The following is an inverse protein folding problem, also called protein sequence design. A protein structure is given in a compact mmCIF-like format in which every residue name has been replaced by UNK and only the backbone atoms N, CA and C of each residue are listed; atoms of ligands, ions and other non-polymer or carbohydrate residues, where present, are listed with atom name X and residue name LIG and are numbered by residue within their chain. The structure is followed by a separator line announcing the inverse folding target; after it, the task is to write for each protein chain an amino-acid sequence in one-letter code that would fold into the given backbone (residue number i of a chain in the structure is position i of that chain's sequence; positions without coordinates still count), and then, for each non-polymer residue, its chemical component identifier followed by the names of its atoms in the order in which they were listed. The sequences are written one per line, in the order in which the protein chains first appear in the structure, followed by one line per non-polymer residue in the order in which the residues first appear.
data_IF_907647809078
#
_entry.id   IF_907647809078
#
_cell.length_a   1.000
_cell.length_b   1.000
_cell.length_c   1.000
_cell.angle_alpha   90.00
_cell.angle_beta   90.00
_cell.angle_gamma   90.00
#
_symmetry.space_group_name_H-M   'P 1'
#
loop_
_entity.id
_entity.type
_entity.pdbx_description
1 polymer ?
#
# COMPACT_ATOMS: atom_id res chain seq x y z
N UNK A 1 3.76 19.44 15.41
CA UNK A 1 2.07 18.64 15.37
C UNK A 1 2.37 17.13 14.99
N UNK A 2 2.08 16.50 16.10
CA UNK A 2 1.64 15.10 15.87
C UNK A 2 0.75 14.52 14.61
N UNK A 3 0.94 14.27 13.80
CA UNK A 3 0.21 13.81 12.63
C UNK A 3 -0.56 12.31 13.24
N UNK A 4 -1.86 12.36 13.42
CA UNK A 4 -2.21 11.11 13.63
C UNK A 4 -3.02 10.48 12.58
N UNK A 5 -2.92 9.45 11.74
CA UNK A 5 -3.82 9.10 10.57
C UNK A 5 -4.78 8.82 11.05
N UNK A 6 -6.23 8.87 9.81
CA UNK A 6 -7.15 8.52 9.76
C UNK A 6 -7.47 6.77 9.83
N UNK A 7 -7.45 5.85 10.55
CA UNK A 7 -8.09 4.58 10.14
C UNK A 7 -8.95 4.23 10.02
N UNK A 8 -10.43 5.11 9.75
CA UNK A 8 -11.48 4.78 9.17
C UNK A 8 -11.63 4.74 7.77
N UNK A 9 -10.58 5.52 6.61
CA UNK A 9 -10.24 5.42 5.47
C UNK A 9 -9.10 4.44 5.30
N UNK A 10 -9.05 3.12 5.78
CA UNK A 10 -8.09 1.92 5.10
C UNK A 10 -8.99 0.67 4.80
N UNK A 11 -8.17 0.68 3.85
CA UNK A 11 -8.75 -0.80 2.47
C UNK A 11 -8.50 -1.91 2.60
N UNK A 12 -8.47 -2.25 2.60
CA UNK A 12 -8.21 -4.23 2.50
C UNK A 12 -7.56 -4.31 1.15
N UNK A 13 -6.61 -4.88 0.54
CA UNK A 13 -5.69 -4.70 -0.69
C UNK A 13 -7.10 -6.35 -1.28
N UNK A 14 -7.68 -6.38 -2.13
CA UNK A 14 -8.39 -7.66 -2.79
C UNK A 14 -7.93 -8.54 -3.54
N UNK A 15 -6.33 -8.36 -4.49
CA UNK A 15 -5.64 -9.00 -4.62
C UNK A 15 -3.87 -8.11 -4.44
N UNK A 16 -2.65 -8.61 -4.56
CA UNK A 16 -1.86 -8.16 -4.81
C UNK A 16 -0.57 -9.53 -5.37
N UNK A 17 0.28 -8.73 -5.49
CA UNK A 17 1.60 -9.62 -5.70
C UNK A 17 2.46 -9.01 -6.03
N UNK A 18 4.29 -9.49 -6.35
CA UNK A 18 5.25 -8.96 -6.42
C UNK A 18 5.93 -9.10 -7.55
N UNK A 19 6.66 -7.78 -8.07
CA UNK A 19 6.94 -8.14 -9.49
C UNK A 19 8.00 -7.05 -9.52
N UNK A 20 8.77 -7.10 -10.84
CA UNK A 20 9.97 -6.30 -11.07
C UNK A 20 9.83 -5.39 -12.03
N UNK A 21 10.30 -3.89 -12.01
CA UNK A 21 10.81 -2.70 -12.76
C UNK A 21 11.72 -2.33 -12.40
N UNK A 22 12.62 -2.94 -13.62
CA UNK A 22 14.12 -1.85 -13.57
C UNK A 22 14.86 -2.38 -12.55
N UNK A 23 15.10 -3.45 -12.08
CA UNK A 23 16.19 -4.12 -10.52
C UNK A 23 15.29 -3.72 -9.44
N UNK A 24 13.72 -2.86 -9.13
CA UNK A 24 13.27 -2.24 -8.30
C UNK A 24 12.01 -3.05 -8.58
N UNK A 25 12.19 -3.52 -6.61
CA UNK A 25 11.23 -4.51 -5.99
C UNK A 25 9.89 -3.50 -6.30
N UNK A 26 8.56 -4.15 -7.13
CA UNK A 26 7.06 -3.81 -7.03
C UNK A 26 6.00 -4.71 -6.46
N UNK A 27 5.28 -4.00 -5.59
CA UNK A 27 4.39 -4.91 -5.05
C UNK A 27 2.82 -3.53 -5.49
N UNK A 28 2.73 -4.89 -6.46
CA UNK A 28 0.92 -4.46 -6.96
C UNK A 28 -0.09 -4.81 -6.39
N UNK A 29 -0.93 -4.06 -6.22
CA UNK A 29 -2.01 -3.99 -5.26
C UNK A 29 -3.38 -3.39 -6.50
N UNK A 30 -4.03 -4.15 -5.97
CA UNK A 30 -5.81 -4.31 -6.78
C UNK A 30 -6.35 -3.70 -5.34
N UNK A 31 -6.76 -2.68 -5.37
CA UNK A 31 -8.14 -1.90 -4.06
C UNK A 31 -8.97 -1.28 -4.88
N UNK A 32 -9.90 -2.30 -4.92
CA UNK A 32 -11.46 -1.87 -6.08
C UNK A 32 -12.12 -0.26 -5.09
N UNK A 33 -12.22 -0.62 -3.83
CA UNK A 33 -12.44 0.40 -3.08
C UNK A 33 -12.30 2.03 -2.82
N UNK A 34 -10.76 1.84 -3.16
CA UNK A 34 -9.70 3.19 -2.51
C UNK A 34 -11.06 4.46 -3.41
N UNK A 35 -10.95 5.36 -2.60
CA UNK A 35 -11.63 6.70 -2.92
C UNK A 35 -11.04 7.14 -3.99
N UNK A 36 -9.83 7.11 -3.60
CA UNK A 36 -9.04 8.19 -5.02
C UNK A 36 -9.22 7.99 -6.41
N UNK A 37 -9.25 8.87 -6.98
CA UNK A 37 -9.20 8.81 -8.52
C UNK A 37 -8.00 8.35 -8.89
N UNK A 38 -7.71 7.19 -9.92
CA UNK A 38 -6.70 6.78 -10.46
C UNK A 38 -5.43 7.55 -11.05
N UNK A 39 -6.46 8.70 -11.66
CA UNK A 39 -6.01 9.78 -12.60
C UNK A 39 -5.46 10.68 -12.01
N UNK A 40 -5.24 11.04 -10.66
CA UNK A 40 -4.84 12.18 -9.94
C UNK A 40 -3.44 12.45 -9.81
N UNK A 41 -3.24 13.49 -10.54
CA UNK A 41 -1.54 14.44 -10.46
C UNK A 41 -0.81 14.29 -9.28
N UNK A 42 0.03 13.09 -8.93
CA UNK A 42 0.84 13.52 -7.31
C UNK A 42 2.09 13.84 -7.63
N UNK A 43 1.58 15.11 -7.42
CA UNK A 43 3.00 16.41 -7.18
C UNK A 43 4.07 15.90 -5.85
N UNK A 44 3.17 15.54 -4.75
CA UNK A 44 3.90 15.18 -3.53
C UNK A 44 2.83 14.17 -2.84
N UNK A 45 3.54 13.50 -2.32
CA UNK A 45 3.29 11.84 -1.03
C UNK A 45 3.84 11.52 0.13
N UNK A 46 3.40 11.56 1.37
CA UNK A 46 4.06 11.11 2.47
C UNK A 46 3.51 9.76 2.95
N UNK A 47 4.02 8.61 3.65
CA UNK A 47 3.81 7.48 4.16
C UNK A 47 3.92 7.53 5.20
N UNK A 48 3.03 6.71 6.07
CA UNK A 48 3.44 5.95 7.34
C UNK A 48 2.83 4.38 7.67
N UNK A 49 4.00 3.80 8.11
CA UNK A 49 2.96 2.73 9.06
C UNK A 49 2.99 2.18 10.16
N UNK A 50 1.70 1.54 10.25
CA UNK A 50 1.12 1.88 11.25
C UNK A 50 1.53 0.00 12.10
N UNK A 51 1.42 -0.86 12.94
CA UNK A 51 0.90 -2.13 13.51
C UNK A 51 -0.41 -1.78 14.23
N UNK A 52 -1.56 -2.06 14.04
CA UNK A 52 -2.82 -2.19 14.72
C UNK A 52 -3.16 -3.47 15.51
N UNK A 53 -2.80 -3.64 16.85
CA UNK A 53 -2.74 -4.70 17.25
C UNK A 53 -3.94 -5.89 17.72
N UNK A 54 -5.04 -4.71 17.61
CA UNK A 54 -6.51 -5.46 17.77
C UNK A 54 -6.85 -6.43 16.59
N UNK A 55 -6.41 -6.16 15.10
CA UNK A 55 -6.56 -6.50 14.38
C UNK A 55 -4.98 -7.18 13.43
N UNK A 56 -4.27 -7.37 14.15
CA UNK A 56 -3.04 -8.03 13.91
C UNK A 56 -2.36 -8.04 12.55
N UNK A 57 -2.47 -6.10 12.05
CA UNK A 57 -2.53 -6.17 11.16
C UNK A 57 -2.02 -4.57 10.60
N UNK A 58 -0.85 -4.91 9.43
CA UNK A 58 -0.17 -3.33 9.23
C UNK A 58 -0.31 -2.91 8.44
N UNK A 59 -0.67 -1.45 8.65
CA UNK A 59 -1.66 -0.12 7.71
C UNK A 59 -0.60 0.73 7.43
N UNK A 60 -1.16 0.76 6.05
CA UNK A 60 0.31 1.61 5.27
C UNK A 60 -0.74 3.22 5.27
N UNK A 61 -0.69 3.89 5.78
CA UNK A 61 -1.31 5.45 5.24
C UNK A 61 -0.51 6.35 4.42
N UNK A 62 -1.05 6.54 3.42
CA UNK A 62 -0.68 7.22 2.21
C UNK A 62 -1.79 8.41 2.37
N UNK A 63 -0.62 9.63 2.16
CA UNK A 63 -1.38 11.02 1.84
C UNK A 63 -0.68 11.76 0.65
N UNK A 64 -1.45 12.20 -0.14
CA UNK A 64 -1.55 12.52 -1.33
C UNK A 64 -1.71 14.33 -1.13
N UNK A 65 -0.95 14.83 -2.00
CA UNK A 65 -0.92 16.19 -2.40
C UNK A 65 -1.15 17.43 -1.35
N UNK A 66 -0.69 16.78 0.21
CA UNK A 66 -1.60 17.37 1.76
C UNK A 66 -3.17 17.79 2.10
N UNK A 67 -3.47 16.58 0.84
CA UNK A 67 -5.11 16.47 0.79
C UNK A 67 -5.86 15.42 1.19
N UNK A 68 -5.25 14.30 0.38
CA UNK A 68 -6.11 13.11 0.29
C UNK A 68 -5.49 12.33 1.30
N UNK A 69 -6.26 11.40 1.97
CA UNK A 69 -5.52 10.45 2.59
C UNK A 69 -6.27 9.03 2.50
N UNK A 70 -5.32 7.89 2.72
CA UNK A 70 -6.23 6.69 2.95
C UNK A 70 -5.12 5.77 3.55
N UNK A 71 -5.48 4.51 3.81
CA UNK A 71 -4.99 3.88 4.47
C UNK A 71 -5.00 2.34 3.60
N UNK A 72 -4.30 1.49 3.57
CA UNK A 72 -4.16 0.01 3.19
C UNK A 72 -4.12 -0.59 4.17
N UNK A 73 -4.50 -1.88 4.30
CA UNK A 73 -4.83 -3.11 5.61
C UNK A 73 -3.54 -4.22 5.11
N UNK A 74 -3.27 -4.86 5.65
CA UNK A 74 -2.30 -6.11 5.12
C UNK A 74 -2.24 -6.99 6.77
N UNK A 75 -3.73 -7.38 6.41
CA UNK A 75 -3.95 -8.42 7.86
C UNK A 75 -3.54 -9.65 8.04
N UNK A 76 -2.55 -10.32 8.99
CA UNK A 76 -1.64 -11.32 9.21
C UNK A 76 -2.32 -12.56 8.15
N UNK A 77 -3.52 -12.69 7.90
CA UNK A 77 -4.01 -13.77 7.22
C UNK A 77 -4.39 -13.45 5.69
N UNK A 78 -4.70 -12.39 5.06
CA UNK A 78 -4.44 -12.10 3.93
C UNK A 78 -3.77 -11.25 3.04
N UNK A 79 -3.36 -9.97 2.84
CA UNK A 79 -2.34 -9.33 2.08
C UNK A 79 -1.07 -8.88 3.26
N UNK A 80 -0.64 -9.35 4.51
CA UNK A 80 -0.11 -9.31 5.46
C UNK A 80 1.62 -10.68 5.11
N UNK A 81 0.89 -11.62 3.65
CA UNK A 81 1.44 -12.52 3.53
C UNK A 81 2.83 -11.99 2.36
N UNK A 82 2.05 -10.98 1.89
CA UNK A 82 2.87 -9.71 0.70
C UNK A 82 4.39 -9.42 1.60
N UNK A 83 3.72 -8.85 2.77
CA UNK A 83 5.04 -8.11 3.96
C UNK A 83 6.25 -9.03 4.52
N UNK A 84 5.61 -10.63 4.22
CA UNK A 84 6.53 -11.59 4.69
C UNK A 84 7.29 -11.85 3.35
N UNK A 85 6.92 -11.46 1.84
CA UNK A 85 8.59 -11.61 1.06
C UNK A 85 9.56 -11.09 1.28
N UNK A 86 10.84 -11.76 1.31
CA UNK A 86 12.36 -10.88 0.89
C UNK A 86 12.28 -9.53 0.34
N UNK A 87 11.54 -9.31 -0.76
CA UNK A 87 11.45 -7.87 -1.39
C UNK A 87 10.85 -6.83 -0.52
N UNK A 88 9.99 -7.21 0.46
CA UNK A 88 9.41 -6.23 1.66
C UNK A 88 10.64 -5.51 2.60
N UNK A 89 11.99 -6.21 2.48
CA UNK A 89 13.04 -6.03 3.43
C UNK A 89 13.49 -5.02 2.88
N UNK A 90 13.40 -4.30 1.48
CA UNK A 90 14.40 -3.24 0.62
C UNK A 90 13.23 -2.51 0.53
N UNK A 91 14.11 -1.24 -0.03
CA UNK A 91 12.97 -0.08 -0.65
C UNK A 91 12.35 -0.48 -1.77
N UNK A 92 10.99 -0.45 -2.10
CA UNK A 92 10.03 -0.68 -3.05
C UNK A 92 9.35 0.11 -3.79
N UNK A 93 8.89 -0.15 -5.11
CA UNK A 93 7.55 0.99 -5.24
C UNK A 93 6.57 0.22 -4.95
N UNK A 94 5.42 1.06 -4.65
CA UNK A 94 4.12 0.25 -4.24
C UNK A 94 3.69 1.11 -5.53
N UNK A 95 2.63 0.21 -6.21
CA UNK A 95 1.71 0.34 -7.44
C UNK A 95 0.16 -0.04 -6.90
N UNK A 96 -0.70 0.82 -6.72
CA UNK A 96 -1.98 0.44 -6.74
C UNK A 96 -3.21 1.09 -7.60
N UNK A 97 -4.08 0.10 -8.39
CA UNK A 97 -5.49 0.43 -9.48
C UNK A 97 -6.36 -0.25 -8.78
N UNK A 98 -7.50 0.25 -9.33
CA UNK A 98 -9.02 -0.30 -8.70
C UNK A 98 -9.35 -1.55 -9.36
N UNK A 99 -8.37 -1.62 -10.88
CA UNK A 99 -8.75 -2.94 -11.53
C UNK A 99 -8.13 -4.74 -10.72
N UNK A 100 -8.97 -5.56 -11.22
CA UNK A 100 -8.43 -6.56 -10.35
C UNK A 100 -7.26 -7.17 -11.37
N UNK A 101 -6.10 -7.92 -11.00
CA UNK A 101 -5.21 -7.99 -11.40
C UNK A 101 -5.10 -8.78 -12.94
N UNK A 102 -6.06 -9.33 -12.65
CA UNK A 102 -6.23 -10.59 -13.86
C UNK A 102 -7.07 -9.29 -15.52
N UNK A 103 -7.46 -8.49 -14.77
CA UNK A 103 -7.77 -7.33 -16.20
C UNK A 103 -6.87 -6.43 -16.34
N UNK A 104 -5.80 -6.63 -16.13
CA UNK A 104 -4.97 -5.41 -16.17
C UNK A 104 -4.80 -5.24 -17.94
N UNK A 105 -4.12 -4.28 -18.19
CA UNK A 105 -4.40 -3.82 -19.84
C UNK A 105 -3.06 -2.73 -19.58
N UNK A 106 -2.73 -2.56 -21.25
CA UNK A 106 -1.32 -1.48 -21.09
C UNK A 106 -1.68 0.11 -20.49
N UNK A 107 -2.98 0.30 -20.84
CA UNK A 107 -3.82 1.60 -20.70
C UNK A 107 -4.26 2.00 -19.02
N UNK A 108 -4.45 0.44 -18.58
CA UNK A 108 -4.83 0.54 -16.86
C UNK A 108 -4.28 2.12 -16.03
N UNK A 109 -5.28 2.28 -15.17
CA UNK A 109 -5.15 3.65 -14.68
C UNK A 109 -4.19 3.06 -13.73
N UNK A 110 -3.57 3.28 -12.82
CA UNK A 110 -2.62 3.30 -11.70
C UNK A 110 -1.96 4.55 -10.75
N UNK A 111 -1.58 4.54 -9.24
CA UNK A 111 -0.84 5.57 -8.95
C UNK A 111 0.09 4.48 -8.67
N UNK A 112 1.16 5.49 -8.57
CA UNK A 112 2.66 4.68 -8.27
C UNK A 112 3.37 5.89 -7.07
N UNK A 113 3.79 4.84 -6.00
CA UNK A 113 4.28 5.55 -5.06
C UNK A 113 5.83 4.31 -4.61
N UNK A 114 7.27 5.70 -5.15
CA UNK A 114 8.46 5.35 -5.39
C UNK A 114 8.56 4.85 -3.68
N UNK A 115 10.15 4.19 -3.14
CA UNK A 115 10.45 4.72 -2.37
C UNK A 115 9.53 4.53 -0.76
N UNK A 116 9.19 3.43 -0.92
CA UNK A 116 8.17 2.74 0.11
C UNK A 116 9.67 1.49 1.09
N UNK A 117 9.47 1.87 2.27
CA UNK A 117 10.23 0.64 2.88
C UNK A 117 9.09 0.58 4.12
N UNK A 118 9.27 -0.79 4.26
CA UNK A 118 8.60 -1.15 5.66
C UNK A 118 8.96 -1.21 7.01
N UNK A 119 8.36 -0.28 7.97
CA UNK A 119 8.59 -0.20 9.31
C UNK A 119 7.85 -1.35 10.02
N UNK A 120 8.64 -3.16 10.28
CA UNK A 120 8.56 -3.68 10.88
C UNK A 120 8.48 -3.52 12.37
N UNK A 121 7.33 -3.97 13.16
CA UNK A 121 6.82 -3.90 14.51
C UNK A 121 7.26 -5.14 15.22
N UNK A 122 8.29 -5.04 16.05
CA UNK A 122 8.46 -6.41 17.14
C UNK A 122 7.18 -6.63 17.70
N UNK A 123 6.10 -6.20 17.42
CA UNK A 123 5.03 -6.31 18.37
C UNK A 123 3.56 -7.04 17.08
N UNK A 124 3.84 -7.40 16.22
CA UNK A 124 3.72 -8.17 14.95
C UNK A 124 3.84 -9.48 15.42
N UNK A 125 5.14 -10.10 15.28
CA UNK A 125 5.61 -11.34 15.59
C UNK A 125 5.76 -12.28 14.54
N UNK A 126 5.45 -11.48 13.42
CA UNK A 126 5.41 -12.29 12.23
C UNK A 126 6.50 -10.90 10.85
#
# INVERSE_FOLDING_TARGET
MTYSPNLSEAHIPYDGGWTEENGTPVLLLSVPTIPVKMNTNIHKFSYTWLYEKEMNAYVLCIRLNNEEEFGLIFSQKEAGVLLLDADANAEFTLVVTKEHLENLKDDTPYLSFPKISLSRSLLAGW
#
